data_IF_559555126448
#
_entry.id   IF_559555126448
#
_cell.length_a   1.000
_cell.length_b   1.000
_cell.length_c   1.000
_cell.angle_alpha   90.00
_cell.angle_beta   90.00
_cell.angle_gamma   90.00
#
_symmetry.space_group_name_H-M   'P 1'
#
loop_
_entity.id
_entity.type
_entity.pdbx_description
1 polymer ?
#
# COMPACT_ATOMS: atom_id res chain seq x y z
N UNK A 1 13.25 -9.02 -9.06
CA UNK A 1 12.78 -10.08 -8.19
C UNK A 1 11.82 -9.38 -7.09
N UNK A 2 10.72 -8.67 -7.88
CA UNK A 2 9.56 -7.99 -7.46
C UNK A 2 8.63 -9.08 -7.61
N UNK A 3 8.49 -10.15 -7.50
CA UNK A 3 7.04 -10.65 -7.42
C UNK A 3 6.46 -10.71 -6.00
N UNK A 4 5.22 -11.17 -5.92
CA UNK A 4 4.73 -11.18 -4.84
C UNK A 4 5.70 -12.07 -3.64
N UNK A 5 5.46 -13.66 -4.17
CA UNK A 5 5.90 -14.45 -3.39
C UNK A 5 7.67 -14.05 -2.95
N UNK A 6 8.43 -13.27 -3.23
CA UNK A 6 9.41 -12.77 -2.85
C UNK A 6 9.27 -11.61 -2.06
N UNK A 7 8.76 -10.90 -2.27
CA UNK A 7 8.54 -9.72 -1.17
C UNK A 7 7.76 -10.46 -0.13
N UNK A 8 7.09 -11.47 -0.21
CA UNK A 8 6.24 -12.03 1.27
C UNK A 8 7.58 -12.50 1.88
N UNK A 9 8.69 -13.28 1.28
CA UNK A 9 9.64 -13.94 1.98
C UNK A 9 10.50 -12.81 2.59
N UNK A 10 10.79 -11.53 1.80
CA UNK A 10 11.43 -10.36 2.60
C UNK A 10 10.97 -9.72 4.14
N UNK A 11 9.71 -10.18 3.91
CA UNK A 11 9.08 -9.42 5.68
C UNK A 11 9.23 -10.76 5.82
N UNK A 12 8.85 -12.05 5.88
CA UNK A 12 8.84 -13.33 6.82
C UNK A 12 10.72 -12.79 7.11
N UNK A 13 11.29 -12.58 6.19
CA UNK A 13 12.77 -13.03 6.81
C UNK A 13 13.43 -11.79 7.81
N UNK A 14 12.74 -10.97 7.77
CA UNK A 14 12.60 -9.58 8.39
C UNK A 14 12.18 -10.43 10.12
N UNK A 15 11.15 -10.75 9.99
CA UNK A 15 10.19 -11.34 11.42
C UNK A 15 11.04 -12.67 11.80
N UNK A 16 11.51 -13.05 11.12
CA UNK A 16 12.57 -14.13 11.70
C UNK A 16 13.84 -13.63 12.55
N UNK A 17 14.59 -12.75 11.90
CA UNK A 17 15.44 -11.99 11.94
C UNK A 17 15.46 -11.24 13.74
N UNK A 18 14.30 -10.91 13.32
CA UNK A 18 14.44 -10.06 14.75
C UNK A 18 13.85 -11.52 16.14
N UNK A 19 13.83 -12.88 15.51
CA UNK A 19 14.06 -13.27 16.71
C UNK A 19 12.05 -13.66 17.32
N UNK A 20 10.81 -12.80 16.34
CA UNK A 20 9.64 -12.91 17.73
C UNK A 20 8.81 -13.86 16.03
N UNK A 21 7.54 -14.24 17.17
CA UNK A 21 7.02 -15.05 16.05
C UNK A 21 5.76 -14.98 15.99
N UNK A 22 5.59 -13.67 16.21
CA UNK A 22 4.56 -12.07 15.39
C UNK A 22 4.66 -11.06 15.57
N UNK A 23 4.11 -10.23 14.66
CA UNK A 23 4.12 -8.62 14.92
C UNK A 23 3.12 -7.83 14.61
N UNK A 24 3.30 -6.55 14.86
CA UNK A 24 2.22 -5.84 14.23
C UNK A 24 2.94 -5.23 12.93
N UNK A 25 2.14 -5.46 11.97
CA UNK A 25 2.37 -5.53 10.81
C UNK A 25 1.60 -3.71 9.82
N UNK A 26 2.34 -3.21 9.81
CA UNK A 26 1.95 -1.89 9.05
C UNK A 26 2.32 -1.39 7.75
N UNK A 27 1.82 -1.03 7.05
CA UNK A 27 1.94 -0.82 5.44
C UNK A 27 0.72 0.16 4.64
N UNK A 28 1.67 1.07 4.18
CA UNK A 28 1.27 2.30 3.37
C UNK A 28 2.05 1.86 1.74
N UNK A 29 0.45 2.63 0.52
CA UNK A 29 0.76 1.95 -0.41
C UNK A 29 0.72 0.65 -1.11
N UNK A 30 2.42 0.10 -1.78
CA UNK A 30 3.15 -1.05 -2.07
C UNK A 30 3.16 -1.82 -1.05
N UNK A 31 3.88 -0.88 0.13
CA UNK A 31 3.95 -1.98 1.75
C UNK A 31 2.15 -2.35 2.31
N UNK A 32 1.72 -1.46 2.18
CA UNK A 32 -0.35 -2.07 2.13
C UNK A 32 -0.27 -3.28 1.25
N UNK A 33 -0.35 -3.42 -0.02
CA UNK A 33 -0.03 -4.50 -0.52
C UNK A 33 0.43 -5.72 -0.49
N UNK A 34 1.64 -5.70 0.10
CA UNK A 34 2.36 -6.67 0.20
C UNK A 34 1.92 -7.24 1.87
N UNK A 35 1.47 -5.77 2.74
CA UNK A 35 0.62 -6.33 4.13
C UNK A 35 -0.06 -7.22 4.46
N UNK A 36 -0.89 -7.11 3.37
CA UNK A 36 -2.63 -7.28 2.97
C UNK A 36 -2.28 -9.09 2.23
N UNK A 37 -1.76 -9.08 1.89
CA UNK A 37 -1.15 -9.86 0.50
C UNK A 37 -0.28 -10.87 2.23
N UNK A 38 0.66 -10.75 3.01
CA UNK A 38 1.14 -11.13 4.23
C UNK A 38 0.24 -11.81 5.40
N UNK A 39 -0.62 -10.97 5.46
CA UNK A 39 -1.66 -11.64 6.29
C UNK A 39 -2.44 -12.34 5.98
N UNK A 40 -2.81 -12.69 4.94
CA UNK A 40 -3.75 -13.62 4.07
C UNK A 40 -2.90 -14.85 3.99
N UNK A 41 -1.30 -14.70 3.84
CA UNK A 41 -0.82 -15.95 3.59
C UNK A 41 0.16 -16.29 4.88
N UNK A 42 -0.03 -15.81 5.55
CA UNK A 42 1.33 -15.87 6.85
C UNK A 42 0.32 -15.48 8.52
N UNK A 43 -1.08 -15.66 8.75
CA UNK A 43 -1.65 -14.96 9.66
C UNK A 43 -1.15 -15.29 11.09
N UNK A 44 -0.55 -16.46 11.41
CA UNK A 44 -0.17 -17.10 12.20
C UNK A 44 1.08 -15.59 12.75
N UNK A 45 1.94 -14.97 11.92
CA UNK A 45 3.02 -14.21 11.95
C UNK A 45 2.14 -12.48 12.39
N UNK A 46 1.18 -12.46 11.63
CA UNK A 46 0.88 -11.13 11.94
C UNK A 46 -0.61 -10.78 13.10
N UNK A 47 -0.19 -9.96 14.35
CA UNK A 47 -1.48 -10.47 15.73
C UNK A 47 -2.10 -9.14 15.33
N UNK A 48 -1.50 -7.93 14.60
CA UNK A 48 -2.48 -7.15 14.40
C UNK A 48 -2.32 -6.31 12.60
N UNK A 49 -3.11 -6.03 12.01
CA UNK A 49 -2.41 -4.95 10.74
C UNK A 49 -2.52 -3.81 10.66
N UNK A 50 -1.74 -3.28 10.42
CA UNK A 50 -2.49 -1.47 10.04
C UNK A 50 -2.16 -1.05 8.76
N UNK A 51 -3.12 -0.62 8.02
CA UNK A 51 -2.91 0.03 6.29
C UNK A 51 -3.34 1.14 6.07
N UNK A 52 -2.46 2.12 5.74
CA UNK A 52 -2.67 3.57 5.19
C UNK A 52 -2.41 3.24 3.80
N UNK A 53 -3.65 3.87 3.30
CA UNK A 53 -4.19 4.40 1.79
C UNK A 53 -4.02 3.38 0.86
N UNK A 54 -4.27 1.81 1.30
CA UNK A 54 -4.31 0.72 -0.07
C UNK A 54 -6.01 -0.04 0.88
N UNK A 55 -6.73 0.70 -0.32
CA UNK A 55 -8.16 -0.80 -0.10
C UNK A 55 -7.49 -2.61 0.25
N UNK A 56 -8.49 -2.90 0.42
CA UNK A 56 -8.74 -4.74 0.66
C UNK A 56 -8.16 -4.91 -0.75
N UNK A 57 -7.77 -6.14 -1.38
CA UNK A 57 -7.72 -6.74 -2.51
C UNK A 57 -8.29 -6.88 -3.59
N UNK A 58 -9.94 -7.08 -2.38
CA UNK A 58 -10.88 -7.64 -3.42
C UNK A 58 -11.66 -6.10 -3.93
N UNK A 59 -11.82 -4.95 -3.32
CA UNK A 59 -12.10 -3.62 -3.07
C UNK A 59 -11.36 -3.10 -3.92
N UNK A 60 -9.83 -3.05 -4.46
CA UNK A 60 -9.32 -2.76 -5.07
C UNK A 60 -9.44 -3.35 -6.56
N UNK A 61 -9.52 -4.38 -6.79
CA UNK A 61 -9.94 -5.13 -8.44
C UNK A 61 -11.30 -4.74 -8.40
N UNK A 62 -12.27 -4.49 -7.40
CA UNK A 62 -13.76 -4.30 -8.25
C UNK A 62 -13.45 -3.01 -8.66
N UNK A 63 -13.11 -1.89 -7.95
CA UNK A 63 -13.16 -0.32 -8.46
C UNK A 63 -12.09 -0.50 -9.88
N UNK A 64 -11.03 -1.00 -10.08
CA UNK A 64 -9.95 -1.57 -10.92
C UNK A 64 -11.22 -2.21 -12.27
N UNK A 65 -12.21 -2.69 -12.21
CA UNK A 65 -12.40 -3.67 -13.22
C UNK A 65 -14.00 -2.34 -13.58
N UNK A 66 -14.04 -1.79 -12.68
CA UNK A 66 -15.36 -0.69 -12.75
C UNK A 66 -14.61 0.58 -13.11
N UNK A 67 -13.51 0.96 -13.11
CA UNK A 67 -12.70 2.76 -13.16
C UNK A 67 -13.85 3.41 -14.07
N UNK A 68 -13.80 4.46 -13.42
CA UNK A 68 -14.33 5.76 -14.67
C UNK A 68 -13.25 6.80 -15.33
N UNK A 69 -13.36 7.03 -16.35
CA UNK A 69 -12.78 7.84 -16.86
C UNK A 69 -11.45 8.70 -16.32
N UNK A 70 -11.97 9.27 -15.04
CA UNK A 70 -11.10 9.95 -14.29
C UNK A 70 -10.07 9.03 -13.35
N UNK A 71 -10.78 8.14 -12.96
CA UNK A 71 -10.05 6.76 -12.25
C UNK A 71 -8.73 6.52 -13.24
N UNK A 72 -9.46 5.97 -14.59
CA UNK A 72 -8.25 5.29 -15.65
C UNK A 72 -7.19 6.31 -15.75
N UNK A 73 -7.42 7.62 -15.94
CA UNK A 73 -6.56 9.03 -16.09
C UNK A 73 -5.66 9.01 -14.51
N UNK A 74 -5.80 8.64 -13.49
CA UNK A 74 -5.14 8.97 -12.32
C UNK A 74 -4.07 7.80 -12.21
N UNK A 75 -4.61 6.86 -12.61
CA UNK A 75 -3.76 5.82 -12.39
C UNK A 75 -3.19 5.42 -13.75
N UNK A 76 -3.02 5.95 -14.73
CA UNK A 76 -2.19 6.37 -16.13
C UNK A 76 -0.67 5.74 -15.71
N UNK A 77 -0.19 6.34 -14.64
CA UNK A 77 0.98 6.35 -14.55
C UNK A 77 1.35 4.40 -14.10
N UNK A 78 0.72 4.08 -13.74
CA UNK A 78 1.05 1.86 -13.17
C UNK A 78 1.13 1.54 -14.75
N UNK A 79 0.34 2.18 -16.10
CA UNK A 79 0.68 1.70 -17.35
C UNK A 79 2.09 2.06 -17.39
N UNK A 80 2.40 3.43 -17.53
CA UNK A 80 3.75 4.14 -17.74
C UNK A 80 4.67 3.23 -17.54
N UNK A 81 5.02 3.14 -16.11
CA UNK A 81 5.55 3.09 -14.95
C UNK A 81 6.19 1.21 -15.29
N UNK A 82 5.57 0.58 -16.57
CA UNK A 82 5.68 -0.69 -16.74
C UNK A 82 6.64 -0.74 -18.42
N UNK A 83 6.83 0.76 -18.87
CA UNK A 83 7.37 1.05 -20.20
C UNK A 83 8.94 1.24 -20.04
N UNK A 84 9.63 -0.01 -21.05
CA UNK A 84 11.39 0.11 -20.80
C UNK A 84 11.45 2.00 -20.90
N UNK A 85 12.75 2.13 -20.23
CA UNK A 85 13.15 3.53 -19.96
C UNK A 85 12.17 4.18 -19.23
N UNK A 86 11.44 4.43 -19.21
CA UNK A 86 10.30 5.28 -18.22
C UNK A 86 11.19 5.62 -16.98
N UNK A 87 12.14 4.73 -16.17
CA UNK A 87 13.15 5.18 -15.23
C UNK A 87 13.86 6.48 -15.63
N UNK A 88 14.19 6.68 -16.98
CA UNK A 88 14.89 8.18 -17.37
C UNK A 88 14.30 9.79 -17.15
N UNK A 89 12.82 9.45 -16.95
CA UNK A 89 11.83 10.43 -16.44
C UNK A 89 11.86 10.59 -15.17
N UNK A 90 12.15 9.67 -14.68
CA UNK A 90 11.89 9.91 -13.03
C UNK A 90 13.09 9.97 -12.16
N UNK A 91 13.78 11.70 -12.10
CA UNK A 91 14.38 12.09 -11.52
C UNK A 91 14.41 12.04 -9.69
N UNK A 92 15.51 12.29 -9.20
CA UNK A 92 14.79 12.33 -7.77
C UNK A 92 14.52 13.60 -7.68
N UNK A 93 14.60 15.09 -8.56
CA UNK A 93 13.56 15.93 -7.82
C UNK A 93 12.42 16.11 -8.32
N UNK A 94 11.82 15.16 -9.20
CA UNK A 94 10.24 14.62 -10.02
C UNK A 94 9.53 14.11 -8.72
N UNK A 95 10.57 12.28 -8.15
CA UNK A 95 10.07 11.66 -6.94
C UNK A 95 9.79 12.63 -6.12
N UNK A 96 11.13 13.45 -5.56
CA UNK A 96 10.53 14.09 -4.52
C UNK A 96 9.60 15.42 -4.16
N UNK A 97 9.18 15.76 -5.87
CA UNK A 97 7.87 16.69 -6.25
C UNK A 97 6.20 15.45 -5.85
N UNK A 98 6.52 14.14 -6.50
CA UNK A 98 5.40 13.71 -6.76
C UNK A 98 5.14 13.27 -4.66
N UNK A 99 6.27 12.89 -4.39
CA UNK A 99 6.20 12.35 -2.65
C UNK A 99 5.83 12.97 -1.57
N UNK A 100 6.28 14.40 -1.60
CA UNK A 100 6.62 15.58 -0.90
C UNK A 100 6.27 16.81 -0.83
N UNK A 101 6.08 17.17 -2.33
CA UNK A 101 5.86 18.24 -3.24
C UNK A 101 5.23 19.31 -2.22
N UNK A 102 4.50 19.34 -1.29
CA UNK A 102 3.99 20.38 -0.28
C UNK A 102 4.29 20.01 0.84
N UNK A 103 5.38 19.50 1.23
CA UNK A 103 6.03 19.30 2.34
C UNK A 103 6.98 20.86 2.71
N UNK A 104 7.35 20.67 4.07
CA UNK A 104 8.72 21.71 4.13
C UNK A 104 9.98 21.28 3.92
N UNK A 105 10.71 22.34 3.42
CA UNK A 105 11.74 22.74 2.34
C UNK A 105 12.71 21.40 3.26
N UNK A 106 12.78 21.39 4.28
CA UNK A 106 14.01 20.00 4.90
C UNK A 106 13.13 18.93 4.82
N UNK A 107 11.93 18.66 4.92
CA UNK A 107 11.77 17.41 4.57
C UNK A 107 11.56 17.01 2.82
N UNK A 108 11.59 18.05 2.10
CA UNK A 108 11.52 17.63 0.40
C UNK A 108 13.56 17.38 0.59
N UNK A 109 14.27 18.21 1.34
CA UNK A 109 15.86 17.64 1.27
C UNK A 109 16.06 16.03 1.70
N UNK A 110 14.87 15.82 2.43
CA UNK A 110 15.37 14.47 2.72
C UNK A 110 15.27 13.23 2.01
N UNK A 111 14.35 13.60 1.32
CA UNK A 111 13.40 13.28 -0.09
C UNK A 111 14.43 12.97 -0.87
N UNK A 112 14.79 13.95 -1.25
CA UNK A 112 15.52 14.01 -2.47
C UNK A 112 16.85 13.70 -2.56
N UNK A 113 17.57 13.31 -1.07
CA UNK A 113 18.60 12.93 -0.78
C UNK A 113 18.12 11.32 -0.70
N UNK A 114 17.61 10.95 -0.37
CA UNK A 114 16.70 9.50 0.01
C UNK A 114 16.47 8.63 -1.81
N UNK A 115 16.09 9.64 -2.77
CA UNK A 115 15.74 9.71 -3.94
C UNK A 115 17.03 9.21 -5.01
N UNK A 116 18.20 10.08 -4.23
CA UNK A 116 19.50 10.32 -5.31
C UNK A 116 19.94 8.67 -4.86
N UNK A 117 20.18 8.29 -3.84
CA UNK A 117 20.74 7.34 -3.42
C UNK A 117 20.09 5.70 -3.67
N UNK A 118 18.67 6.00 -4.14
CA UNK A 118 17.86 4.79 -4.76
C UNK A 118 18.08 4.05 -6.25
N UNK A 119 17.58 3.42 -6.27
CA UNK A 119 17.02 2.11 -7.65
C UNK A 119 15.55 3.02 -8.35
N UNK A 120 15.71 4.05 -9.16
CA UNK A 120 14.52 4.32 -9.51
C UNK A 120 13.97 2.98 -10.61
N UNK A 121 14.82 2.31 -10.95
CA UNK A 121 14.65 0.47 -11.58
C UNK A 121 13.91 0.09 -11.21
N UNK A 122 14.37 -0.43 -9.59
CA UNK A 122 14.07 -0.75 -8.62
C UNK A 122 12.25 -0.70 -8.17
N UNK A 123 11.94 0.52 -8.29
CA UNK A 123 11.13 1.13 -7.81
C UNK A 123 10.32 0.94 -9.11
N UNK A 124 10.20 0.60 -10.16
CA UNK A 124 9.19 0.70 -11.39
C UNK A 124 9.18 -1.45 -11.52
N UNK A 125 10.19 -1.83 -10.68
CA UNK A 125 9.95 -3.22 -11.20
C UNK A 125 9.33 -3.93 -10.14
N UNK A 126 8.78 -2.94 -9.28
CA UNK A 126 7.10 -3.51 -8.93
C UNK A 126 6.07 -3.74 -9.40
N UNK A 127 5.69 -2.56 -10.26
CA UNK A 127 4.61 -2.23 -11.21
C UNK A 127 5.02 -3.10 -12.23
N UNK A 128 6.29 -3.61 -12.99
CA UNK A 128 6.46 -4.29 -13.41
C UNK A 128 6.28 -5.82 -13.62
N UNK A 129 6.37 -6.30 -12.30
CA UNK A 129 5.92 -7.55 -11.69
C UNK A 129 4.79 -7.95 -11.48
N UNK A 130 4.48 -7.15 -10.90
CA UNK A 130 2.73 -6.96 -10.52
C UNK A 130 1.57 -7.06 -11.43
N UNK A 131 2.30 -5.90 -12.66
CA UNK A 131 1.72 -5.55 -13.95
C UNK A 131 1.50 -6.02 -14.91
N UNK A 132 2.68 -6.33 -15.52
CA UNK A 132 3.45 -6.72 -16.69
C UNK A 132 2.73 -7.95 -17.56
N UNK A 133 2.26 -9.07 -16.40
CA UNK A 133 1.29 -10.50 -17.03
C UNK A 133 -0.21 -10.06 -17.58
N UNK A 134 -0.81 -9.04 -16.92
CA UNK A 134 -2.16 -8.18 -17.00
C UNK A 134 -2.62 -7.96 -18.28
N UNK A 135 -1.54 -7.91 -19.42
CA UNK A 135 -1.74 -7.42 -20.56
C UNK A 135 -1.61 -8.87 -21.58
N UNK A 136 -1.40 -9.87 -21.16
CA UNK A 136 -1.33 -11.45 -21.71
C UNK A 136 -3.19 -12.19 -21.51
N UNK A 137 -4.11 -11.53 -21.03
CA UNK A 137 -5.20 -12.10 -21.13
C UNK A 137 -5.32 -12.91 -19.83
N UNK A 138 -4.56 -13.40 -19.35
CA UNK A 138 -3.95 -14.33 -18.03
C UNK A 138 -4.52 -13.90 -16.93
N UNK A 139 -5.51 -13.75 -17.11
CA UNK A 139 -6.19 -12.95 -16.03
C UNK A 139 -6.93 -14.18 -15.48
N UNK A 140 -6.51 -15.07 -13.87
CA UNK A 140 -7.02 -16.21 -13.27
C UNK A 140 -8.36 -15.79 -12.51
N UNK A 141 -9.18 -16.54 -12.54
CA UNK A 141 -10.43 -16.56 -12.01
C UNK A 141 -10.36 -16.29 -10.49
N UNK A 142 -11.09 -15.21 -10.01
CA UNK A 142 -11.03 -14.69 -8.77
C UNK A 142 -10.85 -16.00 -7.91
N UNK A 143 -9.29 -16.25 -7.50
CA UNK A 143 -9.10 -17.22 -6.12
C UNK A 143 -9.79 -16.67 -5.00
N UNK A 144 -10.12 -17.45 -4.49
CA UNK A 144 -11.17 -16.67 -2.68
C UNK A 144 -9.88 -16.67 -1.92
N UNK A 145 -10.65 -15.46 -1.56
CA UNK A 145 -9.50 -14.95 -0.61
C UNK A 145 -9.53 -15.61 0.77
N UNK A 146 -8.92 -15.31 1.85
CA UNK A 146 -9.51 -16.30 3.25
C UNK A 146 -9.68 -14.87 4.02
N UNK A 147 -10.38 -15.12 5.09
CA UNK A 147 -10.30 -14.15 5.41
C UNK A 147 -9.63 -14.10 6.83
N UNK A 148 -9.19 -12.65 7.02
CA UNK A 148 -8.34 -12.30 8.66
C UNK A 148 -8.25 -12.01 9.82
N UNK A 149 -8.09 -13.16 10.02
CA UNK A 149 -8.53 -13.44 11.80
C UNK A 149 -7.70 -12.75 12.84
N UNK A 150 -6.88 -11.35 12.51
CA UNK A 150 -6.31 -10.32 13.53
C UNK A 150 -7.57 -9.11 13.30
N UNK A 151 -6.96 -8.39 14.44
CA UNK A 151 -8.00 -7.07 14.22
C UNK A 151 -6.88 -6.43 12.95
N UNK A 152 -7.82 -5.42 12.72
CA UNK A 152 -7.40 -4.29 11.32
C UNK A 152 -7.75 -2.85 11.51
N UNK A 153 -6.37 -2.28 11.56
CA UNK A 153 -6.65 -0.59 11.57
C UNK A 153 -6.69 -0.01 10.02
N UNK A 154 -7.33 0.46 9.23
CA UNK A 154 -7.07 0.61 7.93
C UNK A 154 -7.85 2.58 8.64
N UNK A 155 -6.16 3.34 7.82
CA UNK A 155 -6.38 5.06 7.11
C UNK A 155 -6.73 4.71 6.21
N UNK A 156 -7.51 5.84 5.41
CA UNK A 156 -7.75 6.48 3.99
C UNK A 156 -8.06 7.85 3.71
N UNK A 157 -7.34 8.61 3.42
CA UNK A 157 -7.39 9.89 2.66
C UNK A 157 -8.55 9.82 1.46
N UNK A 158 -9.49 10.54 2.06
CA UNK A 158 -10.98 10.81 0.93
C UNK A 158 -10.83 11.48 -0.67
N UNK A 159 -9.30 12.33 -0.44
CA UNK A 159 -8.86 12.54 -1.51
C UNK A 159 -7.60 11.82 -2.90
N UNK A 160 -7.46 10.77 -1.85
CA UNK A 160 -6.64 10.26 -2.62
C UNK A 160 -6.77 9.42 -3.89
N UNK A 161 -6.35 9.78 -5.20
CA UNK A 161 -6.30 10.10 -6.39
C UNK A 161 -5.79 8.15 -6.86
N UNK A 162 -4.94 7.95 -6.46
CA UNK A 162 -4.47 6.71 -6.95
C UNK A 162 -4.99 5.36 -6.36
N UNK A 163 -6.06 5.01 -4.96
CA UNK A 163 -6.64 4.44 -4.63
C UNK A 163 -7.98 4.67 -3.97
N UNK A 164 -8.44 4.45 -4.92
CA UNK A 164 -10.01 4.73 -5.01
C UNK A 164 -11.00 4.57 -3.49
N UNK A 165 -11.22 5.25 -2.97
CA UNK A 165 -11.98 5.45 -1.69
C UNK A 165 -13.17 4.35 -2.05
N UNK A 166 -14.10 4.41 -3.16
CA UNK A 166 -14.86 3.01 -3.21
C UNK A 166 -13.95 1.79 -2.96
N UNK A 167 -13.10 1.52 -2.88
CA UNK A 167 -12.49 0.10 -2.50
C UNK A 167 -12.29 -0.12 -1.29
N UNK A 168 -13.34 0.78 -0.03
CA UNK A 168 -13.23 0.57 0.86
C UNK A 168 -14.76 -0.30 1.19
N UNK A 169 -15.02 0.05 0.17
CA UNK A 169 -16.77 -0.68 0.73
C UNK A 169 -16.64 -2.41 1.05
N UNK A 170 -16.89 -2.58 1.72
CA UNK A 170 -17.26 -4.37 1.77
C UNK A 170 -16.22 -5.06 2.87
N UNK A 171 -15.00 -4.20 2.85
CA UNK A 171 -13.94 -4.50 3.53
C UNK A 171 -14.09 -5.39 4.31
N UNK A 172 -15.26 -5.16 5.63
CA UNK A 172 -15.32 -5.83 7.08
C UNK A 172 -15.80 -7.53 6.24
N UNK A 173 -16.43 -8.04 5.23
CA UNK A 173 -16.34 -8.86 4.91
C UNK A 173 -15.64 -10.07 4.82
N UNK A 174 -14.12 -9.20 4.40
CA UNK A 174 -12.95 -10.48 4.38
C UNK A 174 -11.98 -10.19 5.84
N UNK A 175 -12.69 -9.72 6.77
CA UNK A 175 -12.30 -9.70 8.38
C UNK A 175 -12.98 -10.58 9.45
N UNK A 176 -12.61 -11.88 9.88
CA UNK A 176 -13.01 -12.51 10.83
C UNK A 176 -12.09 -11.88 12.62
N UNK A 177 -11.96 -10.51 12.41
CA UNK A 177 -12.10 -10.16 13.70
C UNK A 177 -12.16 -8.97 13.55
N UNK A 178 -12.11 -7.71 14.88
CA UNK A 178 -12.61 -6.26 14.53
C UNK A 178 -11.71 -5.63 13.50
N UNK A 179 -12.42 -4.70 12.85
CA UNK A 179 -12.42 -4.35 12.08
C UNK A 179 -12.10 -2.32 12.40
N UNK A 180 -11.34 -1.46 11.99
CA UNK A 180 -11.78 -0.13 12.40
C UNK A 180 -11.33 0.98 11.28
N UNK A 181 -12.16 1.07 10.66
CA UNK A 181 -11.97 2.50 9.42
C UNK A 181 -11.96 4.28 9.29
N UNK A 182 -10.84 4.75 9.72
CA UNK A 182 -10.70 5.91 9.69
C UNK A 182 -10.68 6.20 7.92
N UNK A 183 -11.93 7.39 8.42
CA UNK A 183 -11.50 7.96 6.65
C UNK A 183 -11.16 9.78 7.32
N UNK A 184 -10.40 9.93 6.06
CA UNK A 184 -9.72 11.46 6.29
C UNK A 184 -10.07 12.11 5.39
N UNK A 185 -11.46 13.13 5.34
CA UNK A 185 -11.74 14.23 4.46
C UNK A 185 -10.48 15.13 4.07
N UNK A 186 -9.60 15.32 3.94
CA UNK A 186 -9.28 16.30 3.93
C UNK A 186 -7.30 15.92 3.75
N UNK A 187 -6.98 14.63 3.54
CA UNK A 187 -6.25 14.35 2.97
C UNK A 187 -6.27 13.31 1.80
N UNK A 188 -4.57 12.87 1.53
CA UNK A 188 -4.63 12.72 -0.15
C UNK A 188 -3.99 10.82 -0.04
N UNK A 189 -3.04 10.53 -0.46
CA UNK A 189 -2.54 9.54 -0.77
C UNK A 189 -1.58 9.09 0.48
N UNK A 190 -1.18 10.38 0.91
CA UNK A 190 0.03 10.43 2.20
C UNK A 190 -0.57 10.64 3.31
N UNK A 191 -1.93 9.56 4.05
CA UNK A 191 -2.31 9.80 5.45
C UNK A 191 -1.13 10.18 6.27
N UNK A 192 -0.71 9.28 6.61
CA UNK A 192 0.63 9.02 7.67
C UNK A 192 1.66 10.36 7.74
N UNK A 193 2.28 11.19 6.51
CA UNK A 193 2.36 12.44 6.66
C UNK A 193 1.20 13.75 6.57
N UNK A 194 0.49 13.93 6.09
CA UNK A 194 -0.47 14.87 5.87
C UNK A 194 -0.99 14.91 7.18
N UNK A 195 -1.54 13.86 7.94
CA UNK A 195 -2.30 13.63 9.35
C UNK A 195 -1.59 13.04 10.06
N UNK A 196 -0.37 13.07 10.44
CA UNK A 196 0.57 12.56 11.34
C UNK A 196 0.26 12.36 12.33
N UNK A 197 -0.03 13.42 13.08
CA UNK A 197 -0.82 13.45 14.47
C UNK A 197 -1.85 12.54 14.88
N UNK A 198 -3.06 12.61 13.87
CA UNK A 198 -4.30 12.10 13.87
C UNK A 198 -4.08 10.13 14.25
N UNK A 199 -2.90 10.21 12.51
CA UNK A 199 -2.89 9.03 12.29
C UNK A 199 -1.76 8.41 13.86
N UNK A 200 -0.93 9.25 14.29
CA UNK A 200 -0.13 8.56 14.97
C UNK A 200 -0.98 8.35 16.84
N UNK A 201 -1.55 9.48 16.85
CA UNK A 201 -2.59 9.00 18.44
C UNK A 201 -3.39 7.68 18.02
N UNK A 202 -4.25 7.68 17.35
CA UNK A 202 -5.16 6.92 16.71
C UNK A 202 -4.40 5.42 17.01
N UNK A 203 -3.39 5.19 16.33
CA UNK A 203 -2.80 3.99 16.11
C UNK A 203 -1.94 3.83 17.82
N UNK A 204 -1.87 4.61 18.43
CA UNK A 204 -1.13 4.46 19.53
C UNK A 204 -2.26 3.93 20.43
N UNK A 205 -3.28 4.65 20.47
CA UNK A 205 -4.53 4.29 21.39
C UNK A 205 -5.39 2.89 20.94
N UNK A 206 -5.10 2.37 19.67
CA UNK A 206 -5.73 1.40 18.98
C UNK A 206 -4.80 0.14 19.57
N UNK A 207 -3.78 0.33 19.35
CA UNK A 207 -2.86 -0.57 19.84
C UNK A 207 -2.24 -0.88 21.57
N UNK A 208 -2.67 0.02 22.51
CA UNK A 208 -2.57 -0.11 23.83
C UNK A 208 -4.18 -0.86 23.88
N UNK A 209 -5.50 -0.29 23.48
CA UNK A 209 -6.60 -1.28 24.22
C UNK A 209 -6.79 -2.42 23.45
N UNK A 210 -5.86 -3.12 23.00
CA UNK A 210 -6.08 -4.40 22.49
C UNK A 210 -5.16 -5.25 22.51
N UNK A 211 -4.06 -5.19 23.58
CA UNK A 211 -3.21 -5.83 24.62
C UNK A 211 -3.79 -7.31 25.16
#
# INVERSE_FOLDING_TARGET
NYTMPNLLGDVEAVIRDLGVESVTLVGHDWGGSISWQFAMHYPQQVNKLVICNLTHPRGYMTVRQNASADQKANTQYITDFQTPGFEDRLTPEVLTGISAGDAADEVKARYLEAFSNSSVKGMLDYYRAAFGGLNTGQGGQPRELPQLPMPVLQFHGLLDKAVDKDGLRDTWNWIDADYTLVTIPDCNHWVQREAAALVSTTMLSWLGDRS
#
